data_IF_182689769355
#
_entry.id   IF_182689769355
#
_cell.length_a   1.000
_cell.length_b   1.000
_cell.length_c   1.000
_cell.angle_alpha   90.00
_cell.angle_beta   90.00
_cell.angle_gamma   90.00
#
_symmetry.space_group_name_H-M   'P 1'
#
loop_
_entity.id
_entity.type
_entity.pdbx_description
1 polymer ?
#
# COMPACT_ATOMS: atom_id res chain seq x y z
N UNK A 1 28.66 -17.76 8.41
CA UNK A 1 27.79 -17.03 8.06
C UNK A 1 26.67 -17.80 7.19
N UNK A 2 25.66 -17.47 8.12
CA UNK A 2 24.11 -17.64 7.73
C UNK A 2 23.48 -16.50 6.91
N UNK A 3 22.89 -16.65 5.52
CA UNK A 3 22.41 -15.95 4.26
C UNK A 3 21.78 -14.81 4.98
N UNK A 4 21.11 -14.01 4.68
CA UNK A 4 19.93 -12.93 5.02
C UNK A 4 19.19 -13.23 4.30
N UNK A 5 17.46 -13.17 5.44
CA UNK A 5 16.61 -13.98 5.07
C UNK A 5 16.06 -14.19 4.09
N UNK A 6 15.34 -15.28 3.46
CA UNK A 6 14.13 -15.22 2.76
C UNK A 6 13.09 -15.03 3.60
N UNK A 7 11.92 -14.11 2.95
CA UNK A 7 11.13 -13.61 3.13
C UNK A 7 10.03 -14.86 3.73
N UNK A 8 9.78 -14.48 5.02
CA UNK A 8 8.96 -15.55 5.91
C UNK A 8 7.71 -15.49 5.32
N UNK A 9 7.15 -16.29 4.58
CA UNK A 9 6.11 -16.29 3.93
C UNK A 9 4.86 -16.26 5.39
N UNK A 10 3.81 -16.13 5.04
CA UNK A 10 3.01 -16.31 5.82
C UNK A 10 2.89 -17.46 6.44
N UNK A 11 2.73 -18.17 7.80
CA UNK A 11 2.35 -19.26 8.36
C UNK A 11 1.44 -19.87 7.75
N UNK A 12 0.98 -21.42 7.60
CA UNK A 12 -0.08 -21.47 7.19
C UNK A 12 -1.44 -21.06 7.90
N UNK A 13 -1.47 -20.80 9.21
CA UNK A 13 -2.24 -20.33 10.29
C UNK A 13 -2.28 -18.87 10.69
N UNK A 14 -1.98 -18.25 9.47
CA UNK A 14 -1.93 -16.68 9.54
C UNK A 14 -3.91 -16.51 9.67
N UNK A 15 -3.89 -16.05 10.80
CA UNK A 15 -5.29 -15.56 10.96
C UNK A 15 -5.28 -13.83 11.25
N UNK A 16 -4.37 -13.24 11.55
CA UNK A 16 -4.81 -11.78 11.67
C UNK A 16 -3.63 -11.00 11.32
N UNK A 17 -4.45 -9.83 10.88
CA UNK A 17 -3.37 -9.13 9.44
C UNK A 17 -1.66 -8.78 10.63
N UNK A 18 -1.66 -8.83 11.09
CA UNK A 18 -0.11 -9.03 11.87
C UNK A 18 0.70 -10.00 11.22
N UNK A 19 -0.07 -11.07 11.20
CA UNK A 19 0.89 -12.19 10.90
C UNK A 19 1.25 -12.16 9.48
N UNK A 20 0.12 -11.34 8.87
CA UNK A 20 0.18 -11.36 7.16
C UNK A 20 1.32 -10.22 6.53
N UNK A 21 1.44 -9.29 7.83
CA UNK A 21 2.42 -8.07 7.99
C UNK A 21 3.90 -8.75 7.75
N UNK A 22 4.39 -9.55 6.77
CA UNK A 22 6.08 -9.77 6.68
C UNK A 22 6.79 -8.35 6.73
N UNK A 23 6.37 -7.31 6.20
CA UNK A 23 7.27 -5.48 6.14
C UNK A 23 7.72 -5.89 7.43
N UNK A 24 9.26 -5.43 7.06
CA UNK A 24 10.00 -4.76 8.80
C UNK A 24 9.66 -3.69 8.66
N UNK A 25 9.83 -3.45 10.64
CA UNK A 25 9.75 -1.98 10.66
C UNK A 25 10.54 -0.53 9.96
N UNK A 26 11.65 -1.08 9.54
CA UNK A 26 12.30 -0.49 8.71
C UNK A 26 12.03 0.23 7.53
N UNK A 27 11.41 -1.33 6.74
CA UNK A 27 10.45 -0.49 5.55
C UNK A 27 9.67 0.16 5.74
N UNK A 28 8.72 0.29 7.25
CA UNK A 28 7.39 0.86 7.33
C UNK A 28 7.94 2.01 7.97
N UNK A 29 9.25 2.45 8.60
CA UNK A 29 9.75 3.36 8.96
C UNK A 29 10.12 4.32 7.57
N UNK A 30 10.74 3.71 6.70
CA UNK A 30 11.18 4.24 4.98
C UNK A 30 10.38 4.68 4.42
N UNK A 31 8.90 3.96 4.60
CA UNK A 31 8.17 4.40 3.84
C UNK A 31 7.02 5.87 4.45
N UNK A 32 7.07 5.73 5.94
CA UNK A 32 6.76 6.96 6.27
C UNK A 32 7.43 8.18 6.70
N UNK A 33 9.11 7.89 6.82
CA UNK A 33 9.82 8.48 6.39
C UNK A 33 9.91 9.59 5.25
N UNK A 34 9.75 8.98 4.32
CA UNK A 34 9.97 9.21 2.52
C UNK A 34 8.99 10.66 2.18
N UNK A 35 9.99 11.80 1.42
CA UNK A 35 9.59 13.03 2.39
C UNK A 35 8.07 13.07 0.76
N UNK A 36 6.92 14.38 1.66
CA UNK A 36 6.06 14.50 1.18
C UNK A 36 5.66 15.17 -0.05
N UNK A 37 6.58 15.18 -1.00
CA UNK A 37 6.75 15.44 -2.69
C UNK A 37 5.78 14.42 -3.72
N UNK A 38 4.77 14.95 -4.67
CA UNK A 38 4.37 14.65 -5.51
C UNK A 38 3.06 15.43 -6.00
N UNK A 39 2.86 15.47 -7.19
CA UNK A 39 1.41 15.89 -7.28
C UNK A 39 0.37 15.43 -7.48
N UNK A 40 -1.03 15.68 -6.94
CA UNK A 40 -2.43 14.68 -6.38
C UNK A 40 -2.26 14.39 -7.73
N UNK A 41 -2.54 13.25 -8.30
CA UNK A 41 -2.85 12.88 -9.99
C UNK A 41 -4.47 12.94 -10.19
N UNK A 42 -5.02 12.10 -8.52
CA UNK A 42 -6.30 11.95 -8.60
C UNK A 42 -6.88 11.27 -7.17
N UNK A 43 -7.90 11.14 -6.97
CA UNK A 43 -8.61 10.53 -5.49
C UNK A 43 -9.12 9.12 -6.19
N UNK A 44 -8.71 7.67 -5.47
CA UNK A 44 -9.19 6.85 -5.94
C UNK A 44 -9.76 6.18 -4.67
N UNK A 45 -10.94 5.18 -5.05
CA UNK A 45 -11.28 4.51 -3.83
C UNK A 45 -10.34 2.98 -3.95
N UNK A 46 -9.85 2.74 -2.74
CA UNK A 46 -8.99 1.41 -2.67
C UNK A 46 -9.69 0.63 -1.47
N UNK A 47 -9.56 -0.22 -2.05
CA UNK A 47 -9.80 -1.78 -1.27
C UNK A 47 -8.14 -2.42 -0.81
N UNK A 48 -8.40 -3.46 0.50
CA UNK A 48 -7.44 -4.45 0.57
C UNK A 48 -6.86 -5.42 -0.46
N UNK A 49 -5.96 -5.18 -0.96
CA UNK A 49 -5.60 -6.05 -2.15
C UNK A 49 -5.20 -7.60 -1.22
N UNK A 50 -4.49 -8.19 -2.26
CA UNK A 50 -3.36 -9.38 -1.63
C UNK A 50 -2.74 -9.21 -0.41
N UNK A 51 -3.19 -9.43 0.46
CA UNK A 51 -2.63 -9.67 1.81
C UNK A 51 -1.07 -10.73 2.42
N UNK A 52 -1.49 -11.31 1.30
CA UNK A 52 0.20 -12.26 1.03
C UNK A 52 1.50 -11.53 0.13
N UNK A 53 1.08 -10.33 -0.65
CA UNK A 53 1.75 -9.64 -1.10
C UNK A 53 2.79 -8.66 -0.01
N UNK A 54 4.40 -9.51 -0.26
CA UNK A 54 4.92 -8.17 1.03
C UNK A 54 4.98 -6.85 0.21
N UNK A 55 5.50 -5.79 1.41
CA UNK A 55 5.80 -4.88 0.48
C UNK A 55 4.63 -3.28 0.23
N UNK A 56 5.33 -2.29 0.25
CA UNK A 56 3.93 -1.27 -0.26
C UNK A 56 3.61 -0.84 -1.52
N UNK A 57 2.52 -1.18 -1.54
CA UNK A 57 1.97 -0.59 -3.02
C UNK A 57 0.14 -0.58 -3.34
N UNK A 58 0.10 0.03 -4.40
CA UNK A 58 -1.06 0.31 -4.82
C UNK A 58 -1.33 0.39 -5.86
N UNK A 59 -2.50 -0.81 -6.41
CA UNK A 59 -2.68 -1.20 -7.91
C UNK A 59 -3.76 -0.26 -7.83
N UNK A 60 -3.34 0.77 -9.15
CA UNK A 60 -4.66 1.75 -9.81
C UNK A 60 -4.75 2.01 -11.14
N UNK A 61 -5.97 2.20 -11.86
CA UNK A 61 -6.18 2.50 -12.96
C UNK A 61 -5.54 3.92 -13.56
N UNK A 62 -5.26 5.00 -12.29
CA UNK A 62 -4.73 6.03 -12.36
C UNK A 62 -3.43 6.51 -13.07
N UNK A 63 -2.49 4.77 -13.32
CA UNK A 63 -1.23 4.97 -13.53
C UNK A 63 -1.49 4.32 -14.60
N UNK A 64 0.06 4.48 -15.72
CA UNK A 64 -0.66 3.39 -16.75
C UNK A 64 1.05 2.38 -16.67
N UNK A 65 2.16 3.17 -15.73
CA UNK A 65 3.41 2.56 -15.78
C UNK A 65 3.99 2.49 -14.48
N UNK A 66 4.40 1.46 -13.27
CA UNK A 66 4.87 1.22 -11.95
C UNK A 66 5.92 2.30 -12.09
N UNK A 67 5.54 3.21 -10.89
CA UNK A 67 6.16 4.08 -10.46
C UNK A 67 6.11 4.74 -8.81
N UNK A 68 6.70 5.06 -8.14
CA UNK A 68 6.68 5.51 -6.81
C UNK A 68 5.91 6.28 -6.37
N UNK A 69 4.87 6.77 -5.90
CA UNK A 69 3.95 7.37 -5.55
C UNK A 69 3.63 7.61 -3.90
N UNK A 70 2.91 8.39 -3.31
CA UNK A 70 2.38 8.38 -2.23
C UNK A 70 0.42 8.45 -2.00
N UNK A 71 0.57 7.77 -1.07
CA UNK A 71 -0.94 8.34 -0.60
C UNK A 71 -1.45 8.47 0.11
N UNK A 72 -2.86 9.10 0.49
CA UNK A 72 -2.70 9.96 1.49
C UNK A 72 -4.63 9.67 1.62
N UNK A 73 -4.82 8.52 2.79
CA UNK A 73 -6.12 8.24 3.18
C UNK A 73 -7.03 9.90 4.10
N UNK A 74 -8.32 9.64 3.19
CA UNK A 74 -8.92 11.03 3.60
C UNK A 74 -9.50 10.79 4.80
N UNK A 75 -10.00 10.02 5.04
CA UNK A 75 -10.40 9.67 6.18
C UNK A 75 -9.28 9.34 7.39
N UNK A 76 -8.38 8.97 7.35
CA UNK A 76 -7.54 9.60 8.65
C UNK A 76 -6.26 10.55 8.64
N UNK A 77 -6.17 11.13 7.10
CA UNK A 77 -5.40 12.18 7.09
C UNK A 77 -3.91 11.54 6.92
N UNK A 78 -3.74 10.57 6.89
CA UNK A 78 -2.38 10.02 6.92
C UNK A 78 -1.73 9.21 5.61
N UNK A 79 -0.73 9.26 5.77
CA UNK A 79 0.22 9.29 4.03
C UNK A 79 0.95 8.04 4.08
N UNK A 80 1.69 7.55 3.29
CA UNK A 80 2.19 6.43 3.22
C UNK A 80 2.78 5.89 1.56
N UNK A 81 4.27 6.24 1.54
CA UNK A 81 4.72 5.99 -0.04
C UNK A 81 4.65 4.27 -0.36
N UNK A 82 3.63 4.52 -1.26
CA UNK A 82 3.43 2.64 -2.13
C UNK A 82 4.06 3.15 -3.60
N UNK A 83 4.15 1.56 -4.13
CA UNK A 83 4.87 1.76 -5.52
C UNK A 83 3.29 1.67 -5.88
N UNK A 84 3.00 2.33 -6.83
CA UNK A 84 1.99 2.56 -7.86
C UNK A 84 2.24 1.43 -9.09
N UNK A 85 1.33 1.20 -9.29
CA UNK A 85 1.24 -0.54 -9.95
C UNK A 85 -0.08 0.00 -10.98
N UNK A 86 0.28 0.25 -12.27
CA UNK A 86 -0.94 0.07 -13.25
C UNK A 86 -2.17 -1.07 -12.80
N UNK A 87 -3.44 -1.25 -12.40
CA UNK A 87 -4.34 -2.06 -12.84
C UNK A 87 -4.80 -2.58 -13.78
N UNK A 88 -4.86 -1.70 -15.10
CA UNK A 88 -5.22 -1.85 -16.40
C UNK A 88 -6.65 -2.00 -16.72
N UNK A 89 -7.71 -1.44 -15.33
CA UNK A 89 -8.93 -1.47 -15.16
C UNK A 89 -9.32 -0.35 -15.83
N UNK A 90 -10.93 -0.34 -16.17
CA UNK A 90 -11.35 0.94 -16.40
C UNK A 90 -11.76 2.30 -15.55
N UNK A 91 -11.43 3.63 -15.88
CA UNK A 91 -11.48 4.59 -14.71
C UNK A 91 -12.81 4.17 -13.91
N UNK A 92 -12.40 4.34 -12.51
CA UNK A 92 -13.38 4.21 -11.69
C UNK A 92 -13.52 2.78 -10.83
N UNK A 93 -12.36 1.03 -11.63
CA UNK A 93 -12.68 0.35 -11.00
C UNK A 93 -12.67 0.07 -9.96
N UNK A 94 -12.08 0.99 -8.86
CA UNK A 94 -11.63 1.21 -7.62
C UNK A 94 -10.01 0.37 -7.66
N UNK A 95 -9.39 0.90 -6.59
CA UNK A 95 -7.75 0.85 -6.31
C UNK A 95 -7.68 -0.51 -5.63
N UNK A 96 -6.76 -1.13 -5.47
CA UNK A 96 -6.41 -2.05 -4.66
C UNK A 96 -4.82 -1.70 -3.53
N UNK A 97 -5.09 -1.94 -2.02
CA UNK A 97 -3.98 -1.34 -1.45
C UNK A 97 -3.38 -2.56 -0.99
N UNK A 98 -1.77 -2.59 -0.10
CA UNK A 98 -1.31 -3.66 0.30
C UNK A 98 -1.73 -3.20 1.90
N UNK A 99 -1.94 -5.11 2.29
CA UNK A 99 -2.47 -4.35 4.22
C UNK A 99 -1.33 -4.00 4.72
N UNK A 100 0.20 -4.08 4.53
CA UNK A 100 1.10 -3.13 5.16
C UNK A 100 0.77 -1.64 5.52
N UNK A 101 0.58 -0.81 4.07
CA UNK A 101 0.30 0.73 3.73
C UNK A 101 -1.11 1.12 4.53
N UNK A 102 -2.24 -0.12 4.63
CA UNK A 102 -3.47 0.27 5.20
C UNK A 102 -2.99 0.40 6.62
N UNK A 103 -2.47 -0.19 7.16
CA UNK A 103 -1.95 -0.19 8.61
C UNK A 103 -1.19 0.92 8.65
N UNK A 104 -0.47 1.43 7.75
CA UNK A 104 0.68 2.63 8.21
C UNK A 104 -0.60 3.95 7.84
N UNK A 105 -1.91 3.54 7.41
CA UNK A 105 -2.36 4.81 6.77
C UNK A 105 -3.44 5.02 8.13
N UNK A 106 -3.50 3.89 9.39
CA UNK A 106 -4.32 3.56 10.19
C UNK A 106 -6.04 3.59 10.24
N UNK A 107 -6.00 2.90 8.60
CA UNK A 107 -7.49 2.97 8.25
C UNK A 107 -7.94 1.85 8.52
N UNK A 108 -9.23 0.96 8.46
CA UNK A 108 -9.85 -0.44 8.37
C UNK A 108 -9.33 -0.74 7.02
N UNK A 109 -9.11 -2.31 7.26
CA UNK A 109 -8.82 -3.54 6.51
C UNK A 109 -9.67 -3.68 5.75
N UNK A 110 -11.11 -3.50 6.19
CA UNK A 110 -12.53 -3.78 5.55
C UNK A 110 -13.79 -2.24 5.22
N UNK A 111 -13.67 -2.23 3.91
CA UNK A 111 -14.71 -1.39 3.25
C UNK A 111 -14.12 -0.42 2.09
N UNK A 112 -14.70 0.67 1.58
CA UNK A 112 -14.02 1.08 0.31
C UNK A 112 -13.57 2.49 1.18
N UNK A 113 -12.05 2.85 0.76
CA UNK A 113 -11.19 3.85 1.79
C UNK A 113 -10.81 4.69 0.15
N UNK A 114 -11.57 6.13 0.59
CA UNK A 114 -11.10 6.71 -0.49
C UNK A 114 -9.26 7.60 -0.15
N UNK A 115 -8.69 6.72 -0.86
CA UNK A 115 -7.05 7.30 -1.06
C UNK A 115 -7.01 8.65 -1.97
N UNK A 116 -6.28 9.50 -1.84
CA UNK A 116 -6.02 10.76 -2.51
C UNK A 116 -4.72 10.29 -2.90
N UNK A 117 -4.16 9.89 -4.40
CA UNK A 117 -2.85 9.52 -5.05
C UNK A 117 -2.39 10.81 -5.57
N UNK A 118 -0.70 10.63 -4.70
CA UNK A 118 -0.07 11.47 -5.52
C UNK A 118 0.87 10.59 -6.38
N UNK A 119 1.18 11.07 -7.66
CA UNK A 119 2.70 10.93 -8.46
C UNK A 119 3.44 11.47 -8.41
N UNK A 120 5.17 11.56 -8.22
CA UNK A 120 6.20 12.40 -8.21
C UNK A 120 6.95 12.13 -9.49
#
# INVERSE_FOLDING_TARGET
MPRPGAGRLPGAGAVTAEQFDTTTPEQRAAAAAAPAGGALIGRTVATLGNPADPGFWLETPLVDTPRQGRVTAVSSGKSVQVELRPTGGAEGSGSRISLPALRLLEVGLTGLHELDVFAG
#
